data_IF_149173968311
#
_entry.id   IF_149173968311
#
_cell.length_a   1.000
_cell.length_b   1.000
_cell.length_c   1.000
_cell.angle_alpha   90.00
_cell.angle_beta   90.00
_cell.angle_gamma   90.00
#
_symmetry.space_group_name_H-M   'P 1'
#
loop_
_entity.id
_entity.type
_entity.pdbx_description
1 polymer ?
#
# COMPACT_ATOMS: atom_id res chain seq x y z
N UNK A 1 -11.77 -9.60 18.55
CA UNK A 1 -11.63 -9.33 17.16
C UNK A 1 -9.83 -9.91 17.02
N UNK A 2 -9.63 -10.56 16.19
CA UNK A 2 -7.99 -10.52 16.02
C UNK A 2 -7.69 -9.89 15.39
N UNK A 3 -6.49 -8.91 16.14
CA UNK A 3 -6.09 -7.78 15.08
C UNK A 3 -5.10 -7.95 13.98
N UNK A 4 -5.00 -9.76 13.87
CA UNK A 4 -3.44 -9.99 13.14
C UNK A 4 -3.77 -10.10 11.62
N UNK A 5 -4.99 -10.44 11.37
CA UNK A 5 -5.84 -10.42 10.14
C UNK A 5 -4.65 -9.34 9.10
N UNK A 6 -4.19 -10.17 7.78
CA UNK A 6 -3.64 -9.22 6.68
C UNK A 6 -4.85 -8.73 6.46
N UNK A 7 -4.74 -7.47 6.31
CA UNK A 7 -5.69 -6.81 5.70
C UNK A 7 -6.31 -6.31 4.43
N UNK A 8 -5.34 -7.48 3.35
CA UNK A 8 -6.13 -8.00 1.88
C UNK A 8 -6.96 -9.28 2.20
N UNK A 9 -7.25 -9.89 3.11
CA UNK A 9 -7.78 -10.77 3.73
C UNK A 9 -9.51 -10.46 4.07
N UNK A 10 -9.99 -8.93 3.72
CA UNK A 10 -11.42 -8.40 3.85
C UNK A 10 -12.22 -8.89 3.53
N UNK A 11 -11.72 -9.22 1.66
CA UNK A 11 -12.55 -8.99 0.26
C UNK A 11 -12.28 -11.01 0.48
N UNK A 12 -11.39 -11.90 1.20
CA UNK A 12 -10.85 -13.17 0.92
C UNK A 12 -11.86 -14.17 2.03
N UNK A 13 -12.37 -13.33 2.80
CA UNK A 13 -13.34 -13.80 3.96
C UNK A 13 -14.79 -14.62 3.76
N UNK A 14 -15.02 -15.80 3.46
CA UNK A 14 -16.07 -16.01 2.81
C UNK A 14 -17.55 -16.21 3.77
N UNK A 15 -16.68 -15.29 5.10
CA UNK A 15 -18.44 -15.05 5.96
C UNK A 15 -18.40 -13.92 6.50
N UNK A 16 -17.74 -13.41 5.87
CA UNK A 16 -17.74 -11.57 5.50
C UNK A 16 -17.57 -11.52 7.22
N UNK A 17 -16.80 -12.28 8.02
CA UNK A 17 -16.67 -11.63 9.78
C UNK A 17 -15.62 -10.80 9.91
N UNK A 18 -14.73 -10.41 8.58
CA UNK A 18 -13.90 -8.95 8.54
C UNK A 18 -14.05 -7.52 7.86
N UNK A 19 -14.53 -6.68 9.11
CA UNK A 19 -15.00 -5.56 8.62
C UNK A 19 -13.93 -4.32 8.46
N UNK A 20 -13.91 -3.23 7.85
CA UNK A 20 -12.93 -2.62 7.94
C UNK A 20 -12.82 -1.40 8.68
N UNK A 21 -12.29 -1.24 9.54
CA UNK A 21 -12.50 0.17 10.34
C UNK A 21 -12.56 1.31 9.68
N UNK A 22 -13.49 1.94 9.98
CA UNK A 22 -13.69 3.17 9.13
C UNK A 22 -13.80 4.30 10.10
N UNK A 23 -12.85 5.30 9.10
CA UNK A 23 -12.32 6.65 9.76
C UNK A 23 -13.13 8.04 9.26
N UNK A 24 -14.29 7.69 8.89
CA UNK A 24 -14.93 8.99 8.33
C UNK A 24 -15.67 9.73 9.62
N UNK A 25 -15.93 9.58 10.11
CA UNK A 25 -16.38 10.19 11.70
C UNK A 25 -15.17 10.88 12.01
N UNK A 26 -14.19 10.35 12.04
CA UNK A 26 -12.56 11.21 12.48
C UNK A 26 -12.21 12.16 11.50
N UNK A 27 -12.35 12.06 10.38
CA UNK A 27 -12.62 12.43 8.99
C UNK A 27 -13.37 13.72 9.16
N UNK A 28 -14.25 13.88 9.80
CA UNK A 28 -15.40 14.73 10.20
C UNK A 28 -15.12 15.68 11.12
N UNK A 29 -14.49 15.08 12.05
CA UNK A 29 -13.74 16.42 13.04
C UNK A 29 -12.74 16.69 13.07
N UNK A 30 -12.05 16.05 12.22
CA UNK A 30 -10.48 16.80 11.59
C UNK A 30 -11.26 18.22 10.77
N UNK A 31 -12.18 18.05 9.80
CA UNK A 31 -12.46 18.76 8.89
C UNK A 31 -13.30 19.92 9.40
N UNK A 32 -13.89 20.09 10.71
CA UNK A 32 -14.67 20.85 11.99
C UNK A 32 -13.55 22.18 12.26
N UNK A 33 -11.98 21.71 12.40
CA UNK A 33 -10.96 22.42 12.90
C UNK A 33 -10.96 23.67 11.92
N UNK A 34 -10.97 23.47 10.41
CA UNK A 34 -10.91 24.33 9.18
C UNK A 34 -9.33 24.19 8.89
N UNK A 35 -8.39 23.15 9.60
CA UNK A 35 -7.11 23.20 9.04
C UNK A 35 -6.60 21.72 9.03
N UNK A 36 -7.55 21.07 7.73
CA UNK A 36 -7.42 19.68 7.66
C UNK A 36 -7.00 19.57 5.65
N UNK A 37 -5.85 18.98 5.40
CA UNK A 37 -5.61 19.19 3.75
C UNK A 37 -5.37 17.51 4.01
N UNK A 38 -6.22 17.81 2.22
CA UNK A 38 -6.55 15.69 1.97
C UNK A 38 -4.87 15.44 0.95
N UNK A 39 -4.42 14.55 1.07
CA UNK A 39 -3.12 14.04 0.25
C UNK A 39 -4.15 12.98 -0.31
N UNK A 40 -3.84 12.58 -1.80
CA UNK A 40 -4.66 11.59 -2.76
C UNK A 40 -4.00 10.77 -3.45
N UNK A 41 -4.02 9.31 -3.30
CA UNK A 41 -3.10 8.33 -3.92
C UNK A 41 -3.10 8.68 -5.67
N UNK A 42 -2.33 7.97 -6.40
CA UNK A 42 -2.26 8.45 -7.71
C UNK A 42 -2.80 7.29 -8.58
N UNK A 43 -3.51 6.70 -7.70
CA UNK A 43 -4.18 5.85 -8.52
C UNK A 43 -6.02 6.09 -8.49
N UNK A 44 -6.44 7.05 -8.06
CA UNK A 44 -7.77 8.00 -8.06
C UNK A 44 -8.27 7.74 -8.97
N UNK A 45 -7.46 7.99 -10.48
CA UNK A 45 -8.23 7.82 -11.75
C UNK A 45 -8.33 6.32 -12.79
N UNK A 46 -8.03 5.88 -11.55
CA UNK A 46 -8.32 4.19 -11.94
C UNK A 46 -9.79 3.99 -11.14
N UNK A 47 -10.03 4.97 -9.85
CA UNK A 47 -10.90 4.81 -9.13
C UNK A 47 -12.45 5.54 -9.78
N UNK A 48 -11.98 6.73 -10.67
CA UNK A 48 -12.30 7.62 -10.97
C UNK A 48 -12.68 8.30 -12.20
N UNK A 49 -13.08 7.27 -13.05
CA UNK A 49 -12.49 6.89 -14.74
C UNK A 49 -12.86 8.46 -15.48
N UNK A 50 -13.84 8.53 -15.04
CA UNK A 50 -14.61 9.60 -15.92
C UNK A 50 -14.41 11.00 -15.53
N UNK A 51 -14.37 10.97 -14.35
CA UNK A 51 -14.58 12.23 -13.12
C UNK A 51 -13.27 12.69 -12.65
N UNK A 52 -12.11 12.55 -13.02
CA UNK A 52 -10.69 12.58 -11.99
C UNK A 52 -10.32 13.98 -11.99
N UNK A 53 -10.71 14.51 -13.10
CA UNK A 53 -10.71 16.59 -13.26
C UNK A 53 -11.14 16.87 -12.38
N UNK A 54 -12.64 16.44 -11.82
CA UNK A 54 -13.66 16.84 -10.79
C UNK A 54 -13.09 16.59 -9.71
N UNK A 55 -12.50 15.45 -9.14
CA UNK A 55 -11.75 14.74 -7.91
C UNK A 55 -11.64 16.11 -6.98
N UNK A 56 -10.60 16.80 -7.36
CA UNK A 56 -10.00 17.95 -5.99
C UNK A 56 -11.43 18.89 -6.19
N UNK A 57 -11.91 19.30 -7.04
CA UNK A 57 -13.21 20.13 -6.56
C UNK A 57 -14.16 19.68 -5.57
N UNK A 58 -14.61 18.25 -5.86
CA UNK A 58 -15.06 17.01 -4.77
C UNK A 58 -14.75 16.96 -3.58
N UNK A 59 -13.12 16.91 -3.62
CA UNK A 59 -12.60 16.87 -1.94
C UNK A 59 -12.83 18.24 -1.65
N UNK A 60 -12.88 19.28 -2.21
CA UNK A 60 -12.76 20.75 -1.52
C UNK A 60 -14.34 20.82 -0.68
N UNK A 61 -14.88 20.43 -1.36
CA UNK A 61 -16.65 20.79 -0.96
C UNK A 61 -16.37 19.76 0.18
N UNK A 62 -15.92 18.93 0.52
CA UNK A 62 -16.23 18.66 1.92
C UNK A 62 -14.99 19.14 3.01
N UNK A 63 -14.86 20.45 2.74
CA UNK A 63 -14.17 21.55 3.57
C UNK A 63 -12.49 20.70 3.80
N UNK A 64 -11.92 20.44 2.81
CA UNK A 64 -10.45 20.04 3.07
C UNK A 64 -10.32 21.14 2.19
N UNK A 65 -9.15 22.28 3.12
CA UNK A 65 -8.71 23.55 2.73
C UNK A 65 -7.57 23.05 1.33
N UNK A 66 -6.59 22.46 1.23
CA UNK A 66 -6.49 21.81 0.07
C UNK A 66 -5.83 19.99 -0.05
N UNK A 67 -5.73 19.96 -1.77
CA UNK A 67 -5.88 18.49 -1.97
C UNK A 67 -4.91 18.77 -2.75
N UNK A 68 -3.95 17.37 -2.60
CA UNK A 68 -2.94 17.71 -2.81
C UNK A 68 -2.30 16.24 -3.29
N UNK A 69 -1.71 15.96 -4.24
CA UNK A 69 -1.23 14.61 -4.68
C UNK A 69 -0.30 14.13 -4.03
N UNK A 70 -0.18 12.36 -3.20
CA UNK A 70 0.77 11.97 -2.50
C UNK A 70 2.15 11.49 -3.53
N UNK A 71 1.71 11.13 -4.81
CA UNK A 71 2.54 11.41 -5.70
C UNK A 71 3.94 12.10 -5.83
N UNK A 72 3.79 12.96 -4.77
CA UNK A 72 5.05 13.70 -4.54
C UNK A 72 5.84 13.49 -3.59
N UNK A 73 5.37 12.58 -2.90
CA UNK A 73 5.61 11.59 -1.88
C UNK A 73 6.79 10.76 -2.08
N UNK A 74 6.17 10.29 -3.27
CA UNK A 74 7.03 8.96 -4.26
C UNK A 74 8.52 10.02 -4.56
N UNK A 75 8.59 11.01 -5.24
CA UNK A 75 9.35 11.69 -5.88
C UNK A 75 10.76 12.11 -4.86
N UNK A 76 9.95 12.30 -3.71
CA UNK A 76 10.94 12.84 -2.24
C UNK A 76 11.59 11.82 -1.88
N UNK A 77 11.12 9.69 -1.89
CA UNK A 77 11.76 8.93 -1.69
C UNK A 77 12.85 8.53 -2.51
N UNK A 78 12.22 8.66 -3.59
CA UNK A 78 13.49 8.30 -5.12
C UNK A 78 14.84 8.69 -4.79
N UNK A 79 15.39 9.69 -4.07
CA UNK A 79 16.61 8.99 -3.99
C UNK A 79 17.04 8.71 -2.92
N UNK A 80 16.59 8.42 -2.23
CA UNK A 80 17.01 7.03 -0.54
C UNK A 80 16.95 5.97 -1.15
N UNK A 81 15.59 5.70 -2.21
CA UNK A 81 15.91 4.42 -3.03
C UNK A 81 16.88 4.26 -3.99
N UNK A 82 17.30 5.42 -4.94
CA UNK A 82 18.34 5.16 -5.81
C UNK A 82 19.43 4.50 -4.76
N UNK A 83 19.44 5.47 -3.42
CA UNK A 83 21.11 5.27 -2.62
C UNK A 83 20.87 3.84 -2.02
N UNK A 84 20.00 3.01 -1.36
CA UNK A 84 19.85 1.95 -1.35
C UNK A 84 19.95 0.86 -2.49
N UNK A 85 19.74 0.82 -4.00
CA UNK A 85 19.64 0.28 -5.09
C UNK A 85 21.49 0.55 -5.41
N UNK A 86 21.90 1.48 -5.59
CA UNK A 86 23.42 1.34 -5.53
C UNK A 86 24.72 1.33 -4.33
N UNK A 87 24.31 0.93 -3.64
CA UNK A 87 24.86 0.37 -2.46
C UNK A 87 24.93 -1.27 -2.73
N UNK A 88 26.49 -1.48 -2.58
CA UNK A 88 26.92 -3.08 -2.44
C UNK A 88 26.51 -3.59 -0.92
N UNK A 89 25.39 -4.09 -1.48
CA UNK A 89 24.71 -4.91 -0.12
C UNK A 89 24.74 -6.56 -0.55
N UNK A 90 25.40 -7.33 0.88
CA UNK A 90 24.74 -8.59 0.28
C UNK A 90 23.92 -9.23 0.67
N UNK A 91 23.16 -8.64 0.36
CA UNK A 91 21.74 -9.04 0.20
C UNK A 91 20.63 -8.39 -0.21
N UNK A 92 19.24 -9.25 -1.32
CA UNK A 92 18.39 -8.90 -1.59
C UNK A 92 17.86 -7.85 -0.66
N UNK A 93 17.50 -6.14 -1.31
CA UNK A 93 16.79 -5.38 -0.44
C UNK A 93 15.16 -5.74 -1.14
N UNK A 94 14.62 -5.46 -0.49
CA UNK A 94 12.76 -5.46 -0.97
C UNK A 94 12.19 -3.95 -0.53
N UNK A 95 11.74 -3.61 -1.60
CA UNK A 95 11.23 -2.66 -1.49
C UNK A 95 9.71 -2.28 -0.41
N UNK A 96 10.03 -1.09 0.39
CA UNK A 96 9.00 -1.05 1.66
C UNK A 96 7.74 -0.05 1.43
N UNK A 97 7.60 0.58 0.34
CA UNK A 97 6.73 1.36 0.24
C UNK A 97 5.10 0.57 0.23
N UNK A 98 4.95 -0.56 0.10
CA UNK A 98 3.44 -1.64 0.24
C UNK A 98 3.36 -2.00 1.40
N UNK A 99 2.54 -1.12 2.17
CA UNK A 99 2.70 -1.52 3.47
C UNK A 99 2.10 -3.04 4.11
N UNK A 100 1.19 -3.42 3.25
CA UNK A 100 0.77 -5.15 3.19
C UNK A 100 2.05 -5.70 3.04
N UNK A 101 3.10 -5.81 2.54
CA UNK A 101 4.55 -6.42 2.30
C UNK A 101 5.06 -6.39 3.60
N UNK A 102 5.75 -5.18 3.58
CA UNK A 102 6.44 -5.41 5.05
C UNK A 102 5.13 -5.88 6.06
N UNK A 103 4.38 -5.34 6.39
CA UNK A 103 3.60 -6.48 7.70
C UNK A 103 3.34 -7.93 7.59
N UNK A 104 3.33 -8.38 6.17
CA UNK A 104 3.93 -9.96 5.78
C UNK A 104 4.89 -10.35 5.96
N UNK A 105 6.26 -9.43 6.44
CA UNK A 105 7.48 -9.66 6.55
C UNK A 105 7.31 -9.83 7.57
N UNK A 106 6.65 -8.66 8.51
CA UNK A 106 7.43 -8.45 9.76
C UNK A 106 6.81 -9.63 10.81
N UNK A 107 5.85 -10.10 10.01
CA UNK A 107 4.73 -11.21 10.74
C UNK A 107 5.36 -12.49 10.46
N UNK A 108 5.69 -13.06 8.96
CA UNK A 108 6.03 -14.42 8.68
C UNK A 108 7.58 -14.66 8.12
N UNK A 109 7.78 -13.31 7.97
CA UNK A 109 9.44 -13.46 7.32
C UNK A 109 10.25 -13.08 8.44
N UNK A 110 10.12 -13.17 9.56
CA UNK A 110 11.17 -11.79 10.51
C UNK A 110 12.44 -11.78 10.37
N UNK A 111 13.05 -13.09 9.90
CA UNK A 111 14.63 -13.02 9.23
C UNK A 111 15.09 -12.00 8.01
N UNK A 112 13.69 -11.46 7.17
CA UNK A 112 13.89 -10.63 6.15
C UNK A 112 13.65 -9.23 6.44
N UNK A 113 13.54 -8.86 7.66
CA UNK A 113 12.96 -7.29 7.83
C UNK A 113 14.36 -6.91 7.75
N UNK A 114 15.17 -6.99 8.04
CA UNK A 114 16.89 -6.41 7.41
C UNK A 114 16.85 -5.83 6.02
N UNK A 115 16.50 -6.89 5.07
CA UNK A 115 16.09 -7.12 3.85
C UNK A 115 15.43 -5.82 3.54
N UNK A 116 14.18 -5.33 4.14
CA UNK A 116 13.47 -4.10 4.12
C UNK A 116 14.07 -3.22 3.29
N UNK A 117 14.13 -1.95 2.61
CA UNK A 117 14.28 -1.05 2.58
C UNK A 117 13.97 0.28 3.61
N UNK A 118 14.86 0.56 4.52
CA UNK A 118 14.76 1.57 5.26
C UNK A 118 14.48 2.89 4.91
N UNK A 119 13.17 3.24 4.20
CA UNK A 119 12.77 4.19 3.72
C UNK A 119 11.06 3.89 3.91
N UNK A 120 10.64 4.96 4.27
CA UNK A 120 9.10 5.33 4.58
C UNK A 120 8.38 5.39 3.29
N UNK A 121 6.85 5.45 3.14
CA UNK A 121 6.00 5.20 2.27
C UNK A 121 6.21 6.68 1.74
N UNK A 122 5.41 6.87 0.44
CA UNK A 122 5.25 7.76 -0.10
C UNK A 122 3.94 8.77 0.75
N UNK A 123 3.05 8.05 1.02
CA UNK A 123 2.20 8.78 2.49
C UNK A 123 3.08 9.46 3.29
N UNK A 124 3.42 8.74 3.94
CA UNK A 124 4.73 9.45 5.37
C UNK A 124 5.75 10.27 4.88
N UNK A 125 5.76 9.85 3.71
CA UNK A 125 7.00 11.30 3.39
C UNK A 125 6.65 12.55 2.94
N UNK A 126 5.28 12.55 2.31
CA UNK A 126 4.71 13.88 2.12
C UNK A 126 3.76 14.25 3.50
N UNK A 127 3.50 13.07 3.91
CA UNK A 127 2.65 13.87 5.78
C UNK A 127 3.94 14.58 6.36
N UNK A 128 5.14 14.44 6.50
CA UNK A 128 6.26 14.91 6.99
C UNK A 128 6.85 15.76 6.47
N UNK A 129 6.90 16.22 4.88
CA UNK A 129 6.70 17.24 4.53
C UNK A 129 5.79 18.47 4.66
N UNK A 130 4.57 18.46 4.56
CA UNK A 130 3.60 19.07 4.60
C UNK A 130 3.48 19.38 5.99
N UNK A 131 3.77 18.69 7.28
CA UNK A 131 3.93 19.06 8.42
C UNK A 131 5.40 19.93 8.65
N UNK A 132 6.22 19.55 7.94
CA UNK A 132 7.33 20.86 8.11
C UNK A 132 7.60 21.98 7.33
N UNK A 133 6.58 21.78 5.92
CA UNK A 133 6.53 22.99 5.33
C UNK A 133 5.63 24.23 6.22
N UNK A 134 4.39 23.98 6.07
CA UNK A 134 3.37 24.39 6.70
C UNK A 134 3.58 24.72 7.93
N UNK A 135 2.91 23.83 8.76
CA UNK A 135 2.65 23.88 10.43
C UNK A 135 2.76 22.60 10.52
N UNK A 136 3.01 22.06 12.14
CA UNK A 136 3.09 20.78 12.59
C UNK A 136 1.29 20.38 13.42
N UNK A 137 0.51 21.26 13.32
CA UNK A 137 -0.87 21.50 14.08
C UNK A 137 -1.15 21.06 12.92
N UNK A 138 -0.97 21.34 11.15
CA UNK A 138 -2.26 20.92 9.93
C UNK A 138 -2.83 19.60 9.96
N UNK A 139 -3.66 19.27 9.85
CA UNK A 139 -4.45 18.01 9.81
C UNK A 139 -4.34 17.30 8.38
N UNK A 140 -3.81 16.22 8.72
CA UNK A 140 -3.46 15.24 7.07
C UNK A 140 -4.31 14.04 6.93
N UNK A 141 -5.34 14.11 6.30
CA UNK A 141 -6.15 12.69 5.72
C UNK A 141 -5.55 12.41 4.59
N UNK A 142 -5.19 10.93 4.76
CA UNK A 142 -4.83 10.57 2.75
C UNK A 142 -5.92 9.52 2.58
N UNK A 143 -6.27 9.94 1.49
CA UNK A 143 -6.96 8.86 0.52
C UNK A 143 -6.38 8.10 -0.66
N UNK A 144 -7.14 6.76 -0.19
CA UNK A 144 -6.07 5.91 -1.47
C UNK A 144 -7.14 4.48 -1.45
N UNK A 145 -6.49 3.79 -2.36
CA UNK A 145 -6.96 1.98 -2.43
C UNK A 145 -6.73 0.87 -0.98
N UNK A 146 -6.02 1.53 -0.60
CA UNK A 146 -5.27 0.17 0.21
C UNK A 146 -5.76 0.55 1.95
N UNK A 147 -6.25 -0.41 2.22
CA UNK A 147 -6.88 -0.52 3.68
C UNK A 147 -5.45 -0.85 5.00
N UNK A 148 -4.49 -1.37 3.70
CA UNK A 148 -3.36 -1.53 4.79
C UNK A 148 -2.84 -0.29 5.73
N UNK A 149 -2.71 1.15 4.56
CA UNK A 149 -2.61 2.61 5.24
C UNK A 149 -2.76 2.59 6.49
N UNK A 150 -4.13 2.60 6.51
CA UNK A 150 -4.72 2.60 7.78
C UNK A 150 -3.61 1.96 9.15
N UNK A 151 -3.37 0.83 8.56
CA UNK A 151 -2.38 0.19 10.05
C UNK A 151 -1.03 0.94 10.04
N UNK A 152 -0.43 1.68 8.51
CA UNK A 152 0.64 2.12 8.44
C UNK A 152 0.78 3.24 9.41
N UNK A 153 -0.47 4.48 9.23
CA UNK A 153 -0.51 5.56 9.70
C UNK A 153 -0.61 5.26 11.33
N UNK A 154 -1.04 4.25 11.98
CA UNK A 154 -0.66 4.01 13.27
C UNK A 154 0.51 3.43 14.15
N UNK A 155 1.55 2.86 13.11
CA UNK A 155 2.54 2.19 13.53
C UNK A 155 3.09 3.26 13.90
N UNK A 156 4.20 2.92 15.62
CA UNK A 156 4.63 3.93 16.42
C UNK A 156 5.87 4.92 15.68
N UNK A 157 6.49 4.24 14.60
CA UNK A 157 7.35 5.14 14.06
C UNK A 157 7.08 6.06 13.16
N UNK A 158 5.34 5.94 12.63
CA UNK A 158 5.19 7.47 11.92
C UNK A 158 4.11 7.82 12.66
N UNK A 159 3.63 7.21 13.48
CA UNK A 159 2.19 7.95 14.19
C UNK A 159 2.41 9.47 14.66
N UNK A 160 1.02 9.96 14.40
CA UNK A 160 1.15 11.13 14.46
C UNK A 160 1.58 11.80 12.79
N UNK A 161 1.86 11.55 11.70
CA UNK A 161 2.38 12.12 10.61
C UNK A 161 0.79 12.17 9.92
N UNK A 162 -0.24 11.41 9.29
CA UNK A 162 -1.09 10.78 9.00
C UNK A 162 -2.23 10.82 10.48
N UNK A 163 -3.47 11.98 10.19
CA UNK A 163 -4.10 11.93 11.25
C UNK A 163 -5.61 11.10 10.90
N UNK A 164 -5.71 10.91 9.51
CA UNK A 164 -6.88 10.21 9.23
C UNK A 164 -6.30 9.20 7.81
N UNK A 165 -6.81 8.48 7.62
CA UNK A 165 -6.71 7.28 6.32
C UNK A 165 -8.22 7.12 5.70
N UNK A 166 -8.63 7.35 4.97
CA UNK A 166 -9.72 6.94 3.85
C UNK A 166 -9.37 6.30 2.91
N UNK A 167 -10.09 4.96 2.42
CA UNK A 167 -9.98 4.51 1.15
C UNK A 167 -11.12 5.12 0.35
N UNK A 168 -10.71 4.44 -1.42
CA UNK A 168 -12.05 5.57 -2.35
C UNK A 168 -13.59 5.72 -1.94
N UNK A 169 -14.02 4.19 -1.69
CA UNK A 169 -15.22 3.80 -0.75
C UNK A 169 -15.51 4.58 -0.16
N UNK A 170 -15.11 4.54 1.32
CA UNK A 170 -15.04 5.99 2.25
C UNK A 170 -15.58 7.19 1.52
N UNK A 171 -14.27 7.34 0.57
CA UNK A 171 -14.34 8.85 0.20
C UNK A 171 -15.94 9.01 -0.62
N UNK A 172 -16.75 8.29 -1.57
CA UNK A 172 -17.73 8.42 -2.12
C UNK A 172 -18.97 8.45 -1.38
N UNK A 173 -18.67 7.44 -0.16
CA UNK A 173 -19.57 7.55 1.15
C UNK A 173 -19.92 8.97 1.42
N UNK A 174 -18.84 9.78 1.88
CA UNK A 174 -19.00 10.80 2.51
C UNK A 174 -19.41 12.07 0.89
N UNK A 175 -19.07 11.74 -0.26
CA UNK A 175 -19.09 12.86 -1.26
C UNK A 175 -21.53 12.09 -1.34
N UNK A 176 -21.82 11.02 -1.27
CA UNK A 176 -23.06 11.06 -0.89
C UNK A 176 -23.40 11.46 0.21
N UNK A 177 -23.26 11.12 1.50
CA UNK A 177 -23.67 11.86 2.43
C UNK A 177 -23.68 13.38 2.18
N UNK A 178 -22.89 13.95 1.76
CA UNK A 178 -22.82 15.81 1.92
C UNK A 178 -23.73 16.10 0.48
N UNK A 179 -24.50 14.97 -0.38
CA UNK A 179 -25.22 15.18 -1.67
C UNK A 179 -23.85 16.25 -2.78
N UNK A 180 -22.44 15.64 -2.50
CA UNK A 180 -21.88 16.03 -3.87
C UNK A 180 -21.87 15.29 -4.92
N UNK A 181 -22.33 15.48 -5.88
CA UNK A 181 -22.36 14.86 -7.24
C UNK A 181 -21.34 15.78 -8.22
N UNK A 182 -20.43 14.98 -8.50
CA UNK A 182 -19.33 15.19 -8.96
C UNK A 182 -19.58 15.49 -10.69
N UNK A 183 -20.35 14.47 -11.43
CA UNK A 183 -20.59 14.74 -12.49
C UNK A 183 -20.89 16.57 -12.61
N UNK A 184 -21.58 17.22 -11.66
CA UNK A 184 -22.66 18.67 -11.77
C UNK A 184 -20.76 19.46 -11.40
N UNK A 185 -19.82 19.29 -11.07
CA UNK A 185 -18.79 19.83 -10.16
C UNK A 185 -17.89 20.86 -11.80
N UNK A 186 -17.57 21.88 -11.60
CA UNK A 186 -16.02 22.18 -12.29
C UNK A 186 -14.67 21.09 -12.28
N UNK A 187 -13.98 21.20 -13.02
CA UNK A 187 -12.41 20.63 -13.13
C UNK A 187 -12.20 21.80 -12.76
N UNK A 188 -10.95 21.26 -11.60
CA UNK A 188 -9.98 22.07 -11.20
C UNK A 188 -8.25 21.23 -11.04
N UNK A 189 -7.43 21.74 -10.83
CA UNK A 189 -5.86 21.32 -10.50
C UNK A 189 -5.96 20.71 -8.90
N UNK A 190 -4.67 19.84 -8.62
CA UNK A 190 -5.10 19.89 -7.29
C UNK A 190 -3.58 20.87 -6.97
N UNK A 191 -3.72 21.18 -5.58
CA UNK A 191 -2.88 22.20 -4.90
C UNK A 191 -1.31 21.67 -4.85
N UNK A 192 -0.10 22.39 -4.90
CA UNK A 192 1.12 22.17 -4.48
C UNK A 192 1.90 21.16 -3.36
N UNK A 193 2.64 20.59 -3.67
CA UNK A 193 3.81 20.39 -4.47
C UNK A 193 3.12 19.27 -5.19
N UNK A 194 3.76 20.00 -6.87
CA UNK A 194 2.84 18.74 -7.58
C UNK A 194 4.21 17.99 -8.12
N UNK A 195 3.76 16.51 -8.29
CA UNK A 195 5.08 15.30 -8.99
C UNK A 195 5.30 15.29 -10.19
N UNK A 196 6.10 14.68 -10.00
CA UNK A 196 6.44 14.78 -11.85
C UNK A 196 6.32 12.57 -11.82
N UNK A 197 6.82 12.05 -11.78
CA UNK A 197 7.29 10.85 -11.98
C UNK A 197 6.73 9.76 -11.24
N UNK A 198 6.65 10.20 -9.88
CA UNK A 198 6.04 9.75 -8.48
C UNK A 198 4.37 9.48 -9.31
N UNK A 199 3.78 9.80 -10.11
CA UNK A 199 2.32 9.62 -10.23
C UNK A 199 2.44 8.54 -11.33
N UNK A 200 3.86 7.74 -11.61
CA UNK A 200 3.33 6.37 -12.11
C UNK A 200 3.32 5.15 -10.62
N UNK A 201 3.58 5.18 -9.84
CA UNK A 201 4.07 4.57 -8.34
C UNK A 201 2.81 4.00 -8.47
N UNK A 202 1.19 3.99 -8.49
CA UNK A 202 0.65 3.05 -8.22
C UNK A 202 0.83 1.45 -9.64
N UNK A 203 1.15 1.82 -10.26
CA UNK A 203 1.63 0.79 -11.56
C UNK A 203 2.70 -0.10 -10.67
N UNK A 204 3.04 -0.87 -11.57
CA UNK A 204 4.03 -1.94 -11.51
C UNK A 204 4.96 -1.47 -11.86
N UNK A 205 6.39 -1.73 -11.50
CA UNK A 205 7.71 -0.76 -11.76
C UNK A 205 7.66 0.83 -11.95
N UNK A 206 6.20 1.17 -10.84
CA UNK A 206 6.18 2.95 -10.86
C UNK A 206 7.49 3.54 -9.78
N UNK A 207 7.87 2.57 -8.93
CA UNK A 207 9.13 3.06 -7.98
C UNK A 207 10.21 3.14 -9.25
N UNK A 208 10.52 1.87 -10.09
CA UNK A 208 11.71 2.13 -11.03
C UNK A 208 11.88 3.72 -11.90
N UNK A 209 10.44 3.46 -12.20
CA UNK A 209 10.69 4.78 -13.25
C UNK A 209 10.50 5.88 -12.38
N UNK A 210 10.46 6.06 -11.18
CA UNK A 210 10.54 7.37 -10.42
C UNK A 210 11.85 7.82 -10.17
N UNK A 211 12.91 6.89 -10.23
CA UNK A 211 14.10 6.84 -9.76
C UNK A 211 14.85 7.27 -11.34
N UNK A 212 14.58 7.29 -11.97
CA UNK A 212 14.97 6.91 -13.45
C UNK A 212 16.54 6.37 -12.88
N UNK A 213 16.59 5.20 -13.17
CA UNK A 213 17.37 4.53 -13.14
C UNK A 213 18.00 4.59 -14.44
N UNK A 214 18.79 4.95 -15.02
CA UNK A 214 19.42 5.27 -16.42
C UNK A 214 20.22 3.42 -16.63
N UNK A 215 20.06 3.55 -17.53
CA UNK A 215 20.53 2.29 -18.42
C UNK A 215 22.08 1.39 -18.20
N UNK A 216 22.22 1.54 -16.72
CA UNK A 216 23.25 0.65 -16.02
C UNK A 216 23.39 -0.65 -15.47
N UNK A 217 21.68 -0.57 -14.87
CA UNK A 217 21.48 -1.74 -14.11
C UNK A 217 20.96 -2.91 -15.11
N UNK A 218 21.27 -3.89 -14.91
CA UNK A 218 21.05 -4.83 -16.21
C UNK A 218 19.70 -5.75 -15.17
N UNK A 219 18.53 -5.92 -15.95
CA UNK A 219 17.45 -6.34 -15.67
C UNK A 219 17.45 -7.18 -14.58
N UNK A 220 17.99 -8.07 -14.93
CA UNK A 220 18.79 -9.10 -13.35
C UNK A 220 18.79 -8.70 -12.02
N UNK A 221 19.39 -7.38 -12.14
CA UNK A 221 19.38 -7.08 -10.55
C UNK A 221 18.25 -6.41 -10.09
N UNK A 222 17.15 -5.64 -10.89
CA UNK A 222 16.19 -5.70 -10.26
C UNK A 222 14.95 -6.18 -10.71
N UNK A 223 14.29 -7.25 -9.52
CA UNK A 223 12.97 -7.59 -9.92
C UNK A 223 11.40 -6.97 -9.28
N UNK A 224 10.48 -6.70 -10.55
CA UNK A 224 9.23 -6.28 -10.47
C UNK A 224 8.24 -7.15 -9.78
N UNK A 225 7.53 -7.39 -8.74
CA UNK A 225 6.77 -8.11 -8.70
C UNK A 225 5.40 -7.88 -8.28
N UNK A 226 4.55 -8.35 -8.53
CA UNK A 226 2.97 -7.99 -8.39
C UNK A 226 1.77 -9.19 -7.90
N UNK A 227 0.89 -8.73 -7.49
CA UNK A 227 -0.29 -9.85 -7.01
C UNK A 227 0.22 -11.01 -6.03
N UNK A 228 -0.54 -10.85 -5.21
CA UNK A 228 -0.62 -12.01 -3.82
C UNK A 228 0.34 -13.46 -4.12
N UNK A 229 -0.47 -13.83 -4.93
CA UNK A 229 0.42 -15.38 -5.46
C UNK A 229 2.54 -14.99 -5.81
N UNK A 230 2.78 -14.50 -6.57
CA UNK A 230 3.74 -14.23 -6.97
C UNK A 230 4.66 -13.51 -6.32
N UNK A 231 4.35 -12.73 -5.15
CA UNK A 231 4.75 -12.07 -3.95
C UNK A 231 5.03 -13.10 -2.69
N UNK A 232 3.88 -14.01 -2.48
CA UNK A 232 4.47 -15.36 -1.62
C UNK A 232 5.46 -16.19 -2.07
N UNK A 233 5.95 -16.35 -3.80
CA UNK A 233 7.09 -16.88 -4.34
C UNK A 233 7.94 -16.14 -4.14
N UNK A 234 7.95 -15.06 -4.50
CA UNK A 234 9.36 -14.18 -4.45
C UNK A 234 9.85 -14.30 -3.06
N UNK A 235 9.22 -13.74 -2.13
CA UNK A 235 9.48 -13.35 -0.66
C UNK A 235 10.31 -15.00 -0.07
N UNK A 236 9.34 -15.90 -0.19
CA UNK A 236 10.08 -17.52 0.13
C UNK A 236 11.39 -17.85 -0.92
N UNK A 237 11.47 -17.18 -2.01
CA UNK A 237 12.94 -17.59 -2.87
C UNK A 237 14.19 -16.75 -2.25
N UNK A 238 13.12 -15.18 -1.85
CA UNK A 238 14.65 -14.20 -1.31
C UNK A 238 14.97 -15.33 0.13
N UNK A 239 13.73 -15.71 1.00
CA UNK A 239 14.08 -16.32 2.14
C UNK A 239 15.19 -17.79 1.87
N UNK A 240 14.81 -18.22 1.41
CA UNK A 240 15.97 -19.60 0.78
C UNK A 240 16.94 -19.05 -0.05
N UNK A 241 16.91 -17.77 -0.11
CA UNK A 241 18.59 -17.55 -1.11
C UNK A 241 18.40 -17.89 -2.39
N UNK A 242 17.90 -18.39 -2.85
CA UNK A 242 17.64 -18.87 -4.18
C UNK A 242 17.80 -17.52 -4.96
N UNK A 243 17.74 -16.31 -4.83
CA UNK A 243 17.92 -15.16 -5.51
C UNK A 243 18.45 -14.42 -5.04
N UNK A 244 19.51 -13.53 -6.14
CA UNK A 244 20.45 -12.61 -5.80
C UNK A 244 20.24 -11.41 -6.78
N UNK A 245 18.93 -11.04 -6.99
CA UNK A 245 18.80 -9.43 -7.17
C UNK A 245 19.04 -8.55 -5.78
N UNK A 246 19.60 -7.63 -6.60
CA UNK A 246 20.09 -6.66 -5.61
C UNK A 246 18.74 -5.71 -5.12
N UNK A 247 17.69 -5.86 -5.88
CA UNK A 247 16.76 -4.79 -5.63
C UNK A 247 15.70 -5.64 -6.14
N UNK A 248 14.22 -5.68 -5.00
CA UNK A 248 12.93 -6.02 -5.42
C UNK A 248 11.85 -5.03 -5.42
N UNK A 249 11.24 -4.73 -6.25
CA UNK A 249 9.91 -3.61 -6.03
C UNK A 249 8.94 -5.13 -5.98
N UNK A 250 7.97 -4.57 -5.13
CA UNK A 250 6.90 -5.43 -4.45
C UNK A 250 5.78 -4.79 -4.31
N UNK A 251 4.40 -5.30 -4.90
CA UNK A 251 3.50 -4.50 -4.87
C UNK A 251 2.04 -6.11 -4.42
N UNK A 252 1.74 -5.97 -3.08
CA UNK A 252 1.00 -7.05 -2.53
C UNK A 252 -0.03 -7.24 -3.66
N UNK A 253 -0.72 -6.13 -4.30
CA UNK A 253 -2.10 -5.90 -5.52
C UNK A 253 -1.53 -6.03 -6.42
N UNK A 254 -2.05 -6.47 -7.36
CA UNK A 254 -1.56 -6.09 -9.12
C UNK A 254 -1.75 -4.68 -9.45
N UNK A 255 -0.41 -4.14 -8.84
CA UNK A 255 -1.00 -2.48 -8.90
C UNK A 255 -1.71 -2.26 -7.65
N UNK A 256 -1.30 -0.64 -7.23
CA UNK A 256 -2.16 0.00 -5.84
C UNK A 256 -3.81 0.28 -7.10
N UNK A 257 -3.63 0.06 -8.20
CA UNK A 257 -4.96 0.19 -9.11
C UNK A 257 -5.93 -1.08 -9.19
N UNK A 258 -5.72 -2.42 -8.73
CA UNK A 258 -6.14 -3.33 -8.34
C UNK A 258 -6.32 -2.97 -6.68
N UNK A 259 -6.09 -2.34 -6.11
CA UNK A 259 -5.86 -2.49 -4.28
C UNK A 259 -7.50 -2.75 -4.25
N UNK A 260 -7.75 -3.04 -2.81
CA UNK A 260 -9.31 -3.65 -2.49
C UNK A 260 -10.25 -2.00 -1.87
N UNK A 261 -10.13 -1.16 -2.38
CA UNK A 261 -10.87 -0.31 -2.31
C UNK A 261 -11.24 0.60 -3.78
N UNK A 262 -10.52 0.28 -4.64
CA UNK A 262 -11.18 0.22 -6.09
C UNK A 262 -12.06 -0.61 -6.51
N UNK A 263 -13.25 0.38 -6.82
CA UNK A 263 -14.82 -0.09 -7.11
C UNK A 263 -15.17 -0.05 -8.48
N UNK A 264 -14.26 0.94 -9.26
CA UNK A 264 -14.12 0.91 -10.58
C UNK A 264 -14.77 -0.15 -11.75
N UNK A 265 -15.79 -0.45 -12.47
CA UNK A 265 -16.25 -1.48 -13.29
C UNK A 265 -15.46 -2.02 -14.23
N UNK A 266 -13.96 -1.33 -14.04
CA UNK A 266 -12.92 -1.47 -14.99
C UNK A 266 -11.96 -2.86 -14.86
N UNK A 267 -11.34 -3.37 -15.69
CA UNK A 267 -10.30 -4.49 -15.60
C UNK A 267 -9.57 -3.33 -15.30
N UNK A 268 -8.25 -4.93 -15.37
CA UNK A 268 -6.42 -4.24 -14.46
C UNK A 268 -6.01 -3.42 -15.98
N UNK A 269 -5.93 -3.74 -17.19
CA UNK A 269 -5.85 -2.66 -18.01
C UNK A 269 -6.38 -1.41 -18.39
N UNK A 270 -7.51 -1.57 -18.54
CA UNK A 270 -8.04 -0.13 -18.56
C UNK A 270 -7.98 0.80 -17.68
N UNK A 271 -8.02 0.13 -16.56
CA UNK A 271 -7.44 0.73 -15.09
C UNK A 271 -6.08 1.30 -15.43
N UNK A 272 -4.99 0.53 -15.30
CA UNK A 272 -3.75 1.07 -16.07
C UNK A 272 -3.63 2.09 -17.20
N UNK A 273 -4.37 1.91 -18.27
CA UNK A 273 -4.31 3.04 -19.33
C UNK A 273 -5.23 4.67 -19.05
N UNK A 274 -5.97 4.18 -17.64
CA UNK A 274 -6.68 5.51 -17.63
C UNK A 274 -5.57 5.78 -16.40
N UNK A 275 -4.82 5.56 -15.55
CA UNK A 275 -3.77 6.39 -14.59
C UNK A 275 -2.48 6.58 -15.85
N UNK A 276 -2.44 5.91 -17.18
CA UNK A 276 -1.13 6.27 -18.03
C UNK A 276 -1.75 7.80 -18.68
N UNK A 277 -2.65 7.69 -18.61
CA UNK A 277 -3.08 8.95 -19.74
C UNK A 277 -3.71 10.12 -18.93
N UNK A 278 -4.00 10.11 -17.03
CA UNK A 278 -3.76 11.32 -16.38
C UNK A 278 -2.33 11.58 -16.45
N UNK A 279 -1.18 10.43 -16.38
CA UNK A 279 0.06 10.83 -16.17
C UNK A 279 0.42 11.76 -17.52
N UNK A 280 0.00 10.81 -18.76
CA UNK A 280 0.43 11.70 -20.18
C UNK A 280 -0.67 13.27 -19.96
N UNK A 281 -1.28 13.24 -19.56
CA UNK A 281 -1.98 14.75 -19.60
C UNK A 281 -1.42 15.85 -18.54
N UNK A 282 -0.72 15.41 -16.98
CA UNK A 282 -0.77 16.23 -16.30
C UNK A 282 0.92 16.47 -16.24
N UNK A 283 1.75 15.05 -16.97
CA UNK A 283 3.12 15.83 -16.31
C UNK A 283 3.64 16.88 -17.41
N UNK A 284 3.60 17.05 -18.62
CA UNK A 284 3.91 18.22 -19.32
C UNK A 284 3.43 19.52 -18.56
N UNK A 285 2.66 19.80 -17.61
CA UNK A 285 2.25 20.87 -17.50
C UNK A 285 2.61 20.74 -16.03
N UNK A 286 3.44 20.22 -15.24
CA UNK A 286 4.41 20.57 -14.05
C UNK A 286 5.32 21.10 -14.48
N UNK A 287 5.68 22.70 -13.76
CA UNK A 287 7.09 22.97 -14.18
C UNK A 287 8.14 22.20 -12.82
N UNK A 288 9.06 22.13 -13.99
CA UNK A 288 10.43 21.25 -13.56
C UNK A 288 11.26 21.73 -12.89
N UNK A 289 11.70 23.28 -12.68
CA UNK A 289 12.08 24.11 -11.75
C UNK A 289 11.44 24.45 -10.12
N UNK A 290 10.14 24.83 -10.59
CA UNK A 290 9.25 24.73 -9.45
C UNK A 290 9.43 23.20 -8.38
N UNK A 291 9.42 22.10 -9.03
CA UNK A 291 9.38 20.43 -8.73
C UNK A 291 10.99 20.63 -7.85
N UNK A 292 12.00 21.02 -8.51
CA UNK A 292 13.53 20.65 -8.11
C UNK A 292 13.52 21.93 -7.01
N UNK A 293 12.85 22.69 -6.87
CA UNK A 293 13.16 23.89 -5.68
C UNK A 293 12.24 22.99 -4.54
N UNK A 294 11.20 22.66 -4.79
CA UNK A 294 10.61 21.91 -3.61
C UNK A 294 10.89 20.74 -3.07
N UNK A 295 11.96 20.23 -3.87
CA UNK A 295 12.71 18.75 -3.48
C UNK A 295 13.97 19.17 -3.01
N UNK A 296 14.34 20.29 -3.48
CA UNK A 296 15.34 20.45 -2.57
C UNK A 296 15.14 21.30 -1.17
N UNK A 297 13.93 21.80 -0.72
CA UNK A 297 13.64 22.36 0.68
C UNK A 297 13.54 20.87 1.38
N UNK A 298 13.19 19.82 0.99
CA UNK A 298 12.64 18.93 1.20
C UNK A 298 13.80 17.52 1.80
N UNK A 299 15.66 18.37 1.28
CA UNK A 299 15.83 17.62 1.66
C UNK A 299 16.68 17.06 3.20
N UNK A 300 16.27 17.96 3.91
CA UNK A 300 16.32 18.22 5.69
C UNK A 300 15.68 17.21 6.30
N UNK A 301 14.15 16.85 5.50
CA UNK A 301 13.23 15.98 6.05
C UNK A 301 13.68 14.65 6.27
N UNK A 302 13.35 14.06 7.36
CA UNK A 302 13.70 12.74 7.42
C UNK A 302 12.87 11.37 7.02
N UNK A 303 13.89 10.92 6.34
CA UNK A 303 12.79 9.73 5.34
C UNK A 303 12.88 8.40 5.87
N UNK A 304 14.00 8.45 6.75
CA UNK A 304 14.04 6.73 7.25
C UNK A 304 12.99 6.46 8.09
N UNK A 305 12.85 5.07 8.21
CA UNK A 305 11.84 4.24 8.63
C UNK A 305 12.63 3.31 9.58
N UNK A 306 12.05 2.40 10.77
CA UNK A 306 13.05 1.17 10.93
C UNK A 306 11.95 0.39 10.95
N UNK A 307 11.87 -1.24 11.24
CA UNK A 307 10.54 -2.19 11.36
C UNK A 307 10.82 -3.07 12.31
N UNK A 308 9.89 -3.25 12.71
CA UNK A 308 9.85 -4.36 14.33
C UNK A 308 9.34 -5.54 13.88
N UNK A 309 10.28 -6.27 14.83
CA UNK A 309 9.42 -7.61 14.47
C UNK A 309 8.16 -7.97 15.23
N UNK A 310 7.23 -8.51 14.72
CA UNK A 310 5.68 -8.99 15.02
C UNK A 310 5.39 -10.43 14.34
N UNK A 311 6.29 -11.67 14.98
CA UNK A 311 6.39 -12.28 14.57
C UNK A 311 4.37 -13.46 15.06
N UNK A 312 3.85 -13.15 13.83
CA UNK A 312 2.69 -14.39 14.20
C UNK A 312 2.98 -15.94 13.52
N UNK A 313 4.34 -15.91 13.53
CA UNK A 313 4.48 -17.39 12.62
C UNK A 313 3.89 -18.51 14.16
N UNK A 314 3.23 -19.52 13.91
CA UNK A 314 3.17 -20.47 14.77
C UNK A 314 3.73 -21.59 14.55
N UNK A 315 4.49 -22.17 15.27
CA UNK A 315 5.66 -23.63 14.77
C UNK A 315 4.27 -24.50 14.00
N UNK A 316 4.94 -25.17 13.10
CA UNK A 316 3.68 -26.08 12.31
C UNK A 316 4.44 -27.44 13.47
N UNK A 317 3.13 -28.11 13.49
CA UNK A 317 2.79 -29.15 14.60
C UNK A 317 3.57 -30.52 14.23
N UNK A 318 4.09 -30.76 15.37
CA UNK A 318 4.71 -32.51 15.31
C UNK A 318 3.61 -33.11 14.53
N UNK A 319 4.07 -34.55 14.43
CA UNK A 319 3.81 -35.26 13.29
C UNK A 319 2.31 -36.11 14.38
N UNK A 320 3.28 -35.99 15.04
CA UNK A 320 2.34 -36.99 16.41
C UNK A 320 0.86 -36.01 16.34
N UNK A 321 1.09 -34.65 16.67
CA UNK A 321 0.08 -33.74 16.82
C UNK A 321 -0.95 -33.56 15.88
N UNK A 322 -0.50 -33.90 14.72
CA UNK A 322 -1.31 -33.67 13.61
C UNK A 322 -2.24 -35.11 13.42
N UNK A 323 -1.26 -36.70 13.57
CA UNK A 323 -2.48 -37.74 13.74
C UNK A 323 -2.87 -37.97 14.64
N UNK A 324 -3.20 -37.31 16.10
CA UNK A 324 -4.05 -37.29 17.12
C UNK A 324 -5.29 -36.93 16.81
N UNK A 325 -4.91 -35.21 16.01
CA UNK A 325 -6.36 -34.46 15.72
C UNK A 325 -6.72 -35.27 14.24
N UNK A 326 -6.19 -35.72 13.98
CA UNK A 326 -6.75 -36.56 12.53
C UNK A 326 -7.82 -37.92 12.98
N UNK A 327 -6.90 -38.35 14.20
CA UNK A 327 -7.58 -39.81 14.91
C UNK A 327 -9.34 -39.27 15.63
N UNK A 328 -8.94 -37.69 16.12
CA UNK A 328 -10.56 -37.32 16.75
C UNK A 328 -11.31 -37.39 15.34
N UNK A 329 -11.30 -37.05 14.56
CA UNK A 329 -12.46 -37.00 13.22
C UNK A 329 -11.98 -38.46 12.51
N UNK A 330 -11.84 -39.62 13.30
CA UNK A 330 -11.75 -40.99 12.47
C UNK A 330 -10.71 -40.94 11.34
N UNK A 331 -10.02 -40.11 11.54
CA UNK A 331 -8.49 -40.74 10.04
C UNK A 331 -7.47 -41.28 10.44
N UNK A 332 -7.91 -42.64 10.53
CA UNK A 332 -6.33 -43.11 11.17
C UNK A 332 -5.54 -43.40 10.28
N UNK A 333 -5.68 -43.55 9.34
CA UNK A 333 -4.40 -43.97 7.77
C UNK A 333 -5.11 -42.87 6.63
N UNK A 334 -3.94 -42.57 5.73
CA UNK A 334 -4.21 -42.02 5.06
C UNK A 334 -5.43 -42.07 3.67
N UNK A 335 -5.57 -43.49 3.83
CA UNK A 335 -7.03 -44.06 2.87
C UNK A 335 -8.28 -43.36 3.44
N UNK A 336 -8.31 -43.01 4.87
CA UNK A 336 -9.33 -42.26 5.35
C UNK A 336 -9.47 -40.87 5.58
N UNK A 337 -8.48 -40.50 4.72
CA UNK A 337 -8.04 -38.51 4.27
C UNK A 337 -9.20 -38.72 2.79
N UNK A 338 -10.76 -38.28 2.98
CA UNK A 338 -11.39 -37.98 2.01
C UNK A 338 -10.84 -36.58 1.37
N UNK A 339 -10.34 -35.41 1.80
CA UNK A 339 -9.41 -34.27 1.32
C UNK A 339 -10.70 -33.75 0.40
N UNK A 340 -11.95 -33.68 0.85
CA UNK A 340 -13.17 -33.02 0.25
C UNK A 340 -13.35 -31.94 0.58
N UNK A 341 -12.29 -31.00 1.17
CA UNK A 341 -12.65 -29.71 1.28
C UNK A 341 -13.95 -29.21 2.07
N UNK A 342 -15.09 -29.81 2.29
CA UNK A 342 -16.15 -30.06 3.34
C UNK A 342 -16.13 -28.85 4.47
N UNK A 343 -14.80 -29.19 5.20
CA UNK A 343 -14.64 -28.54 6.75
C UNK A 343 -13.39 -27.50 6.28
N UNK A 344 -13.73 -26.72 4.77
CA UNK A 344 -12.96 -25.56 4.81
C UNK A 344 -11.65 -25.53 4.02
N UNK A 345 -10.79 -26.71 4.65
CA UNK A 345 -9.39 -26.58 4.07
C UNK A 345 -9.44 -27.97 3.00
N UNK A 346 -8.56 -27.66 2.32
CA UNK A 346 -8.17 -28.07 1.05
C UNK A 346 -7.73 -29.72 1.14
N UNK A 347 -6.84 -30.08 2.07
CA UNK A 347 -6.75 -31.82 3.19
C UNK A 347 -7.18 -31.29 3.99
N UNK A 348 -7.25 -33.40 4.41
CA UNK A 348 -7.50 -33.34 5.72
C UNK A 348 -6.57 -33.14 6.60
N UNK A 349 -5.29 -32.95 6.62
CA UNK A 349 -3.78 -32.71 6.75
C UNK A 349 -3.89 -31.36 7.13
N UNK A 350 -4.40 -30.37 6.13
CA UNK A 350 -4.25 -28.95 6.60
C UNK A 350 -5.42 -28.68 7.53
N UNK A 351 -6.75 -29.26 7.38
CA UNK A 351 -7.35 -29.28 8.37
C UNK A 351 -6.63 -29.35 9.84
N UNK A 352 -6.15 -30.36 10.25
CA UNK A 352 -5.72 -31.30 11.42
C UNK A 352 -3.89 -30.22 11.88
N UNK A 353 -3.62 -29.46 11.20
CA UNK A 353 -2.45 -28.71 11.03
C UNK A 353 -3.16 -26.95 11.07
N UNK A 354 -4.20 -26.52 11.02
CA UNK A 354 -5.10 -25.38 11.63
C UNK A 354 -5.43 -25.80 12.82
N UNK A 355 -6.28 -26.68 13.19
CA UNK A 355 -6.53 -26.86 14.18
C UNK A 355 -5.75 -27.46 15.47
N UNK A 356 -4.73 -27.40 15.31
CA UNK A 356 -3.42 -27.83 15.85
C UNK A 356 -2.67 -26.45 16.72
N UNK A 357 -2.78 -25.24 15.55
CA UNK A 357 -2.32 -23.93 15.46
C UNK A 357 -3.42 -23.06 16.46
N UNK A 358 -4.59 -23.60 16.14
CA UNK A 358 -5.73 -22.67 17.02
C UNK A 358 -5.38 -22.44 18.78
#
# INVERSE_FOLDING_TARGET
MRKDALLADVKVCSQDAKQIFSEIDQTYQLLQSGNAIAIIAPSFAASFPDEYSKIPTAIRKLGFTQVIETAFGADLIAKDYMEVIKADNDKTVISSACPAVVSFIQKYYVDLIPNLAQVVSPMIALGRYLKNDLDEEVKIVFIGPCIAKKHEAQDDEVAGVIDAVLTFTELKQMFKEQNIFIDKLEESDFDGPHAMMGKAYPLAGGLIKTIDVSDDILEKDIIVVEGKKNVLEIINEIANNHINAKFTDILFCEGCISGPAIDSKLNYYSRREKVINYIDEKLPKTDKQVWKSNLYNARKINLLRTFKIDNQRRPYPTEEKIKEILAQTKKFSVKDELNCGACGYPTCREYAVGIAKD
#
